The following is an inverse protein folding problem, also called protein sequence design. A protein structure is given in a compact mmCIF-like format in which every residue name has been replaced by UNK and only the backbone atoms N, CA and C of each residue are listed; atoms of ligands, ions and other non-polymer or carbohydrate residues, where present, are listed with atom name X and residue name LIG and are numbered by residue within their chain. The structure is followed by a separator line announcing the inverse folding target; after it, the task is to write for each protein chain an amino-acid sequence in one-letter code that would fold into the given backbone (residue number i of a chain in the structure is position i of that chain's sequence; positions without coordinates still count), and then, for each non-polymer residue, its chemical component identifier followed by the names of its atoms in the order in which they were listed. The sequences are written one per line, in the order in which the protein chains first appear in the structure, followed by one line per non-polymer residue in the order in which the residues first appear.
data_IF_847026217303
#
_entry.id   IF_847026217303
#
_cell.length_a   1.000
_cell.length_b   1.000
_cell.length_c   1.000
_cell.angle_alpha   90.00
_cell.angle_beta   90.00
_cell.angle_gamma   90.00
#
_symmetry.space_group_name_H-M   'P 1'
#
loop_
_entity.id
_entity.type
_entity.pdbx_description
1 polymer ?
#
# COMPACT_ATOMS: atom_id res chain seq x y z
N UNK A 1 13.38 -10.33 -31.83
CA UNK A 1 12.23 -9.42 -30.51
C UNK A 1 12.78 -8.13 -30.33
N UNK A 2 12.20 -7.22 -30.82
CA UNK A 2 12.19 -5.63 -30.55
C UNK A 2 11.87 -5.88 -28.79
N UNK A 3 12.85 -5.27 -27.65
CA UNK A 3 12.76 -5.30 -26.50
C UNK A 3 12.41 -3.51 -26.17
N UNK A 4 11.12 -3.38 -26.38
CA UNK A 4 10.88 -1.99 -25.89
C UNK A 4 10.98 -1.76 -24.55
N UNK A 5 12.34 -1.13 -24.29
CA UNK A 5 12.65 -0.51 -22.91
C UNK A 5 11.70 0.67 -22.87
N UNK A 6 10.99 0.80 -21.94
CA UNK A 6 10.11 1.69 -21.81
C UNK A 6 10.80 2.63 -21.12
N UNK A 7 11.29 3.39 -21.97
CA UNK A 7 11.43 4.66 -21.28
C UNK A 7 10.56 5.83 -20.63
N UNK A 8 9.90 5.93 -19.85
CA UNK A 8 8.87 6.87 -19.57
C UNK A 8 8.33 6.50 -18.17
N UNK A 9 7.87 7.41 -17.16
CA UNK A 9 7.51 7.47 -15.89
C UNK A 9 6.39 6.57 -16.17
N UNK A 10 6.35 5.14 -15.65
CA UNK A 10 5.41 4.11 -15.48
C UNK A 10 4.52 4.90 -14.30
N UNK A 11 3.19 5.24 -15.24
CA UNK A 11 2.15 5.34 -13.96
C UNK A 11 1.45 4.38 -13.02
N UNK A 12 0.66 4.37 -12.10
CA UNK A 12 -0.07 3.41 -11.45
C UNK A 12 -0.67 2.63 -12.16
N UNK A 13 -1.47 3.55 -13.08
CA UNK A 13 -2.09 2.84 -14.71
C UNK A 13 -2.10 1.77 -15.15
N UNK A 14 -0.54 1.59 -15.37
CA UNK A 14 0.21 0.91 -16.32
C UNK A 14 -0.14 -0.72 -16.10
N UNK A 15 -0.60 -1.59 -17.33
CA UNK A 15 -1.30 -2.82 -16.84
C UNK A 15 -0.46 -3.65 -16.62
N UNK A 16 1.28 -3.49 -16.46
CA UNK A 16 2.24 -4.24 -15.60
C UNK A 16 1.80 -3.89 -14.18
N UNK A 17 2.09 -2.70 -14.11
CA UNK A 17 1.73 -2.38 -12.49
C UNK A 17 0.61 -2.80 -11.89
N UNK A 18 -0.48 -2.67 -12.63
CA UNK A 18 -1.87 -3.74 -11.99
C UNK A 18 -2.12 -4.58 -11.62
N UNK A 19 -0.77 -5.71 -12.70
CA UNK A 19 -0.90 -7.10 -12.38
C UNK A 19 0.27 -7.34 -11.57
N UNK A 20 1.14 -6.81 -11.35
CA UNK A 20 1.99 -6.83 -9.63
C UNK A 20 1.31 -6.41 -8.63
N UNK A 21 0.35 -5.85 -8.82
CA UNK A 21 -0.21 -5.40 -7.62
C UNK A 21 -1.69 -6.84 -7.05
N UNK A 22 -2.33 -7.08 -8.20
CA UNK A 22 -3.04 -8.71 -8.59
C UNK A 22 -2.36 -9.64 -7.53
N UNK A 23 -1.24 -9.42 -7.96
CA UNK A 23 -0.01 -10.74 -7.44
C UNK A 23 0.19 -10.37 -6.01
N UNK A 24 0.44 -9.34 -5.78
CA UNK A 24 0.55 -8.74 -3.85
C UNK A 24 -0.90 -9.07 -3.43
N UNK A 25 -1.97 -8.51 -3.80
CA UNK A 25 -2.82 -8.45 -3.46
C UNK A 25 -3.30 -10.16 -2.92
N UNK A 26 -2.84 -11.32 -3.87
CA UNK A 26 -3.25 -12.85 -3.67
C UNK A 26 -2.35 -12.87 -2.75
N UNK A 27 -1.30 -12.76 -2.50
CA UNK A 27 -0.41 -12.83 -1.32
C UNK A 27 -0.64 -12.90 0.07
N UNK A 28 -1.59 -11.80 0.36
CA UNK A 28 -1.95 -10.90 1.12
C UNK A 28 -3.08 -11.35 1.56
N UNK A 29 -4.12 -11.77 0.12
CA UNK A 29 -5.62 -12.49 0.76
C UNK A 29 -4.95 -13.89 1.16
N UNK A 30 -4.46 -14.67 1.03
CA UNK A 30 -3.74 -15.81 1.69
C UNK A 30 -3.12 -16.08 2.72
N UNK A 31 -3.13 -14.60 3.61
CA UNK A 31 -2.81 -14.00 4.80
C UNK A 31 -1.30 -14.27 5.30
N UNK A 32 -1.04 -14.16 4.16
CA UNK A 32 0.82 -14.24 4.30
C UNK A 32 1.01 -12.57 4.32
N UNK A 33 2.46 -12.32 4.99
CA UNK A 33 3.24 -11.22 5.39
C UNK A 33 3.55 -10.76 3.94
N UNK A 34 3.44 -9.60 3.11
CA UNK A 34 3.92 -8.98 1.68
C UNK A 34 5.42 -9.14 2.34
N UNK A 35 6.39 -9.85 1.42
CA UNK A 35 7.51 -10.32 1.43
C UNK A 35 8.01 -10.03 0.03
N UNK A 36 8.68 -8.55 0.14
CA UNK A 36 9.71 -8.08 -1.41
C UNK A 36 9.68 -9.66 -2.25
N UNK A 37 10.86 -9.95 -1.77
CA UNK A 37 11.41 -11.18 -2.83
C UNK A 37 10.33 -12.39 -2.99
N UNK A 38 9.06 -12.16 -1.84
CA UNK A 38 8.17 -13.21 -2.74
C UNK A 38 7.26 -12.84 -3.58
N UNK A 39 7.60 -11.51 -3.61
CA UNK A 39 6.54 -10.83 -4.37
C UNK A 39 7.24 -11.06 -6.15
N UNK A 40 8.58 -10.82 -5.66
CA UNK A 40 9.52 -11.07 -7.16
C UNK A 40 9.43 -12.02 -7.84
N UNK A 41 9.83 -12.91 -6.97
CA UNK A 41 10.09 -14.32 -7.23
C UNK A 41 8.56 -15.16 -8.33
N UNK A 42 7.49 -14.45 -7.60
CA UNK A 42 6.04 -14.80 -7.95
C UNK A 42 5.66 -14.01 -9.32
N UNK A 43 6.31 -12.82 -9.28
CA UNK A 43 6.01 -11.98 -10.15
C UNK A 43 6.63 -12.22 -11.35
N UNK A 44 8.19 -12.48 -11.28
CA UNK A 44 8.92 -13.01 -12.52
C UNK A 44 8.64 -14.55 -12.89
N UNK A 45 8.09 -15.47 -12.28
CA UNK A 45 6.93 -16.35 -12.81
C UNK A 45 5.88 -16.24 -13.86
N UNK A 46 5.61 -15.25 -13.34
CA UNK A 46 3.57 -15.09 -13.90
C UNK A 46 3.72 -14.53 -15.07
N UNK A 47 4.81 -12.95 -14.56
CA UNK A 47 5.16 -11.89 -15.75
C UNK A 47 6.58 -12.46 -16.58
N UNK A 48 6.50 -12.49 -17.49
CA UNK A 48 7.71 -12.40 -18.60
C UNK A 48 8.20 -10.82 -18.52
N UNK A 49 8.82 -10.35 -17.30
CA UNK A 49 8.94 -8.64 -17.63
C UNK A 49 10.80 -8.90 -17.38
N UNK A 50 11.18 -8.02 -17.84
CA UNK A 50 12.46 -7.86 -17.35
C UNK A 50 12.96 -7.34 -16.01
N UNK A 51 14.12 -8.26 -15.18
CA UNK A 51 14.38 -8.06 -13.94
C UNK A 51 14.21 -6.58 -13.56
N UNK A 52 15.05 -5.74 -14.31
CA UNK A 52 15.16 -4.42 -14.02
C UNK A 52 13.35 -3.20 -13.87
N UNK A 53 12.51 -3.81 -14.69
CA UNK A 53 11.30 -3.17 -14.82
C UNK A 53 10.28 -3.34 -13.59
N UNK A 54 10.23 -4.86 -13.32
CA UNK A 54 9.86 -5.77 -12.55
C UNK A 54 10.30 -4.84 -10.98
N UNK A 55 11.42 -4.89 -11.06
CA UNK A 55 11.89 -3.64 -9.39
C UNK A 55 11.44 -2.42 -9.80
N UNK A 56 11.78 -1.62 -10.47
CA UNK A 56 10.71 -0.37 -10.89
C UNK A 56 9.52 -0.35 -10.25
N UNK A 57 9.04 -1.31 -10.97
CA UNK A 57 6.99 -1.39 -10.59
C UNK A 57 7.18 -1.62 -8.97
N UNK A 58 7.91 -2.52 -8.47
CA UNK A 58 7.51 -2.98 -6.82
C UNK A 58 8.15 -1.74 -6.51
N UNK A 59 9.02 -1.11 -6.53
CA UNK A 59 9.68 0.23 -6.03
C UNK A 59 8.65 1.18 -6.22
N UNK A 60 7.95 1.74 -6.81
CA UNK A 60 6.65 2.56 -7.38
C UNK A 60 5.75 2.11 -6.62
N UNK A 61 5.25 1.00 -6.21
CA UNK A 61 4.35 0.15 -5.30
C UNK A 61 4.74 0.63 -3.77
N UNK A 62 6.03 0.43 -3.28
CA UNK A 62 6.32 1.37 -2.04
C UNK A 62 6.81 2.30 -1.97
N UNK A 63 7.04 3.43 -3.04
CA UNK A 63 7.50 4.53 -2.84
C UNK A 63 6.14 5.52 -2.96
N UNK A 64 4.66 4.98 -3.18
CA UNK A 64 3.65 6.08 -3.56
C UNK A 64 2.71 5.31 -2.37
N UNK A 65 3.41 4.40 -1.12
CA UNK A 65 3.04 3.22 -0.32
C UNK A 65 1.50 2.69 -0.41
N UNK A 66 1.16 2.35 -1.64
CA UNK A 66 0.46 1.30 -1.87
C UNK A 66 0.33 0.03 -1.40
N UNK A 67 1.93 -0.05 -1.59
CA UNK A 67 2.43 -2.00 -0.92
C UNK A 67 2.96 -1.37 0.60
N UNK A 68 3.00 -1.85 1.27
CA UNK A 68 3.16 -1.88 2.88
C UNK A 68 3.99 -2.94 2.84
N UNK A 69 5.63 -3.17 2.66
CA UNK A 69 6.71 -4.22 3.09
C UNK A 69 6.25 -4.71 5.04
N UNK A 70 6.18 -5.80 4.68
CA UNK A 70 6.15 -6.56 6.16
C UNK A 70 4.57 -6.17 6.73
N UNK A 71 3.51 -6.06 6.14
CA UNK A 71 2.70 -6.21 6.28
C UNK A 71 1.80 -6.95 5.96
N UNK A 72 0.38 -7.49 6.19
CA UNK A 72 -0.77 -8.03 5.64
C UNK A 72 -1.52 -7.17 4.76
N UNK A 73 -1.86 -5.95 4.92
CA UNK A 73 -2.55 -4.97 4.40
C UNK A 73 -1.71 -3.76 2.94
N UNK A 74 -2.59 -3.71 2.34
CA UNK A 74 -2.31 -2.26 1.68
C UNK A 74 -3.32 -1.36 1.99
N UNK A 75 -2.62 0.33 1.44
CA UNK A 75 -2.75 1.13 1.50
C UNK A 75 -4.88 1.19 1.71
N UNK A 76 -5.33 0.85 0.64
CA UNK A 76 -6.56 0.37 0.17
C UNK A 76 -7.09 -0.32 1.33
N UNK A 77 -6.69 -1.18 1.99
CA UNK A 77 -7.38 -2.52 2.84
C UNK A 77 -7.66 -1.54 4.53
N UNK A 78 -5.81 -0.94 4.66
CA UNK A 78 -6.24 0.13 6.15
C UNK A 78 -6.89 0.95 5.88
N UNK A 79 -7.64 1.67 4.51
CA UNK A 79 -8.20 3.38 4.65
C UNK A 79 -9.42 2.55 4.77
N UNK A 80 -10.18 1.24 4.44
CA UNK A 80 -11.14 0.92 4.22
C UNK A 80 -12.12 0.81 5.43
N UNK A 81 -11.31 1.02 6.99
CA UNK A 81 -12.11 1.29 8.38
C UNK A 81 -12.29 2.57 8.23
N UNK A 82 -13.47 3.44 8.60
CA UNK A 82 -14.28 4.22 8.28
C UNK A 82 -13.04 5.36 9.62
N UNK A 83 -12.86 4.82 10.78
CA UNK A 83 -11.90 5.77 11.65
C UNK A 83 -10.51 5.95 10.99
N UNK A 84 -9.76 4.92 10.65
CA UNK A 84 -8.10 4.84 9.88
C UNK A 84 -8.07 6.25 8.45
N UNK A 85 -9.54 6.09 8.06
CA UNK A 85 -9.73 6.75 6.84
C UNK A 85 -9.84 8.31 7.47
N UNK A 86 -10.79 8.25 8.59
CA UNK A 86 -11.41 10.01 9.03
C UNK A 86 -9.90 10.39 9.52
N UNK A 87 -8.96 9.88 10.36
CA UNK A 87 -7.18 10.25 10.89
C UNK A 87 -6.86 10.59 9.67
N UNK A 88 -6.74 9.58 8.79
CA UNK A 88 -5.45 9.93 7.28
C UNK A 88 -5.79 11.04 6.85
N UNK A 89 -7.31 11.34 6.47
CA UNK A 89 -7.89 12.91 5.81
C UNK A 89 -7.37 13.70 6.86
N UNK A 90 -7.96 13.95 8.28
CA UNK A 90 -7.86 15.07 8.78
C UNK A 90 -6.00 15.36 8.96
N UNK A 91 -5.06 14.67 8.89
CA UNK A 91 -3.84 14.82 8.79
C UNK A 91 -3.23 14.93 7.62
N UNK A 92 -3.81 14.65 6.66
CA UNK A 92 -3.32 14.94 5.36
C UNK A 92 -4.16 16.90 5.32
N UNK A 93 -5.48 17.35 5.77
CA UNK A 93 -5.78 18.76 6.04
C UNK A 93 -5.22 19.67 6.45
N UNK A 94 -4.66 18.56 7.47
CA UNK A 94 -3.94 19.85 8.68
C UNK A 94 -2.33 19.23 9.09
N UNK A 95 -1.64 18.88 7.95
CA UNK A 95 -0.58 18.42 8.45
C UNK A 95 0.48 19.40 9.64
N UNK A 96 1.12 18.53 10.38
CA UNK A 96 2.28 18.52 11.46
C UNK A 96 0.90 19.05 12.92
N UNK A 97 -0.36 18.61 12.66
CA UNK A 97 -1.52 19.00 13.70
C UNK A 97 -0.70 17.76 14.78
N UNK A 98 -1.11 18.41 16.13
CA UNK A 98 -1.01 17.93 17.44
C UNK A 98 -1.69 16.64 17.76
N UNK A 99 -1.21 15.70 18.10
CA UNK A 99 -2.27 14.60 18.48
C UNK A 99 -3.17 14.56 19.58
N UNK A 100 -2.95 15.60 20.40
CA UNK A 100 -4.19 15.97 21.06
C UNK A 100 -5.64 16.54 20.65
N UNK A 101 -4.86 17.13 19.67
CA UNK A 101 -6.30 17.81 18.47
C UNK A 101 -6.76 16.77 17.50
N UNK A 102 -6.05 15.57 16.95
CA UNK A 102 -6.34 14.87 16.08
C UNK A 102 -7.03 13.70 17.03
N UNK A 103 -6.68 13.48 18.16
CA UNK A 103 -7.80 13.05 18.59
C UNK A 103 -8.87 13.44 19.19
N UNK A 104 -8.94 14.87 19.56
CA UNK A 104 -10.83 15.64 20.11
C UNK A 104 -11.40 15.30 18.74
N UNK A 105 -10.85 15.36 17.49
CA UNK A 105 -11.56 15.86 16.26
C UNK A 105 -11.70 15.40 15.21
N UNK A 106 -10.59 13.97 14.95
CA UNK A 106 -10.77 13.13 14.33
C UNK A 106 -11.29 11.82 14.85
N UNK A 107 -11.03 11.01 16.01
CA UNK A 107 -11.59 10.20 16.68
C UNK A 107 -13.26 10.47 17.36
N UNK A 108 -13.95 9.94 17.27
CA UNK A 108 -15.42 9.81 17.67
C UNK A 108 -14.96 9.93 19.25
N UNK A 109 -15.70 10.27 20.09
CA UNK A 109 -15.96 10.15 21.43
C UNK A 109 -16.38 8.93 22.26
N UNK A 110 -15.52 7.89 22.32
CA UNK A 110 -15.89 6.56 22.54
C UNK A 110 -16.30 6.45 24.44
N UNK A 111 -17.14 6.52 24.86
CA UNK A 111 -17.55 6.50 26.65
C UNK A 111 -16.70 5.50 26.69
N UNK A 112 -16.06 5.16 26.25
CA UNK A 112 -14.73 3.87 26.68
C UNK A 112 -13.62 4.45 27.18
N UNK A 113 -13.05 3.99 28.00
CA UNK A 113 -11.50 4.66 28.61
C UNK A 113 -10.59 4.29 27.72
N UNK A 114 -9.66 5.38 28.48
CA UNK A 114 -8.15 5.55 27.56
C UNK A 114 -7.26 4.27 27.31
N UNK A 115 -8.02 2.94 27.53
CA UNK A 115 -6.94 2.29 27.20
C UNK A 115 -7.07 1.02 25.82
N UNK A 116 -8.04 1.41 25.58
CA UNK A 116 -8.16 0.40 24.66
C UNK A 116 -7.75 1.32 23.46
N UNK A 117 -6.96 0.44 22.51
CA UNK A 117 -5.89 0.51 21.58
C UNK A 117 -7.00 0.26 20.46
N UNK A 118 -7.52 0.57 19.54
CA UNK A 118 -8.21 0.12 18.16
C UNK A 118 -7.07 -0.48 17.40
N UNK A 119 -7.21 -1.97 17.99
CA UNK A 119 -6.91 -2.68 16.51
C UNK A 119 -7.37 -3.14 15.35
#
# INVERSE_FOLDING_TARGET
MKIQIISGPIGVDHPSVKRVLEIAEEIMRKNKILNIENLYNLAKKRLKIPRNGLLSIIQILINKKILIEGSKFSKETVLSNHIRNGIYNYIRIHPGVHFSILRKKALPEEKGSSGQLVW
#
